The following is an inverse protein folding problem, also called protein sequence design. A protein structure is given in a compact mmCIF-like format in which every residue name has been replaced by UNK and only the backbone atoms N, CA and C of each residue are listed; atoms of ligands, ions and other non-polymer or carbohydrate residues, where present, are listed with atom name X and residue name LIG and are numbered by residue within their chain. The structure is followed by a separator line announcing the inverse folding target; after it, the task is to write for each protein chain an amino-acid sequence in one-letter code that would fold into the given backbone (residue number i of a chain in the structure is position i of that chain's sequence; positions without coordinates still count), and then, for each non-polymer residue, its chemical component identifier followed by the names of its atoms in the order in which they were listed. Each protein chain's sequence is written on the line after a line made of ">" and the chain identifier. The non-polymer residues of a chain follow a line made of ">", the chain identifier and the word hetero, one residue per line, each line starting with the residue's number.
data_IF_741260960049
#
_entry.id   IF_741260960049
#
_cell.length_a   1.000
_cell.length_b   1.000
_cell.length_c   1.000
_cell.angle_alpha   90.00
_cell.angle_beta   90.00
_cell.angle_gamma   90.00
#
_symmetry.space_group_name_H-M   'P 1'
#
loop_
_entity.id
_entity.type
_entity.pdbx_description
1 polymer ?
#
# COMPACT_ATOMS: atom_id res chain seq x y z
N UNK A 1 -18.64 -6.27 10.44
CA UNK A 1 -18.90 -6.85 8.82
C UNK A 1 -18.37 -5.83 7.51
N UNK A 2 -18.64 -4.69 8.20
CA UNK A 2 -18.72 -3.21 7.43
C UNK A 2 -17.25 -2.66 7.07
N UNK A 3 -16.42 -3.25 8.14
CA UNK A 3 -14.88 -3.28 8.03
C UNK A 3 -14.21 -3.76 7.36
N UNK A 4 -13.31 -3.02 7.06
CA UNK A 4 -12.02 -3.59 6.10
C UNK A 4 -10.51 -3.24 7.03
N UNK A 5 -9.57 -4.15 7.02
CA UNK A 5 -7.77 -3.86 6.95
C UNK A 5 -7.34 -3.02 6.13
N UNK A 6 -6.82 -1.49 6.30
CA UNK A 6 -6.44 -0.49 5.83
C UNK A 6 -5.43 -0.14 6.30
N UNK A 7 -5.25 0.91 5.39
CA UNK A 7 -3.55 1.85 5.95
C UNK A 7 -2.78 1.00 6.11
N UNK A 8 -1.96 1.27 6.73
CA UNK A 8 -0.10 0.56 6.94
C UNK A 8 -0.63 -1.32 7.11
N UNK A 9 -1.83 -1.24 8.11
CA UNK A 9 -2.12 -2.78 8.34
C UNK A 9 -2.15 -3.37 6.47
N UNK A 10 -3.03 -2.60 6.06
CA UNK A 10 -2.99 -3.63 4.07
C UNK A 10 -2.01 -3.29 3.49
N UNK A 11 -0.99 -2.52 3.64
CA UNK A 11 0.68 -2.73 3.16
C UNK A 11 1.07 -4.11 3.48
N UNK A 12 1.05 -4.38 4.53
CA UNK A 12 2.20 -5.32 4.97
C UNK A 12 0.92 -6.63 5.09
N UNK A 13 0.04 -6.87 4.13
CA UNK A 13 -0.93 -8.04 4.13
C UNK A 13 -1.96 -8.58 5.30
N UNK A 14 -2.30 -7.79 6.23
CA UNK A 14 -3.43 -7.44 7.20
C UNK A 14 -2.82 -7.57 8.22
N UNK A 15 -1.30 -7.62 8.30
CA UNK A 15 -0.70 -7.36 9.64
C UNK A 15 -1.01 -5.74 10.61
N UNK A 16 -0.77 -6.56 11.90
CA UNK A 16 -0.51 -5.35 12.97
C UNK A 16 0.57 -4.91 12.69
N UNK A 17 1.10 -3.48 13.11
CA UNK A 17 2.61 -3.34 12.73
C UNK A 17 2.60 -2.24 13.76
N UNK A 18 3.42 -2.53 14.66
CA UNK A 18 4.11 -2.21 16.47
C UNK A 18 3.31 -2.06 16.99
N UNK A 19 2.30 -3.03 17.00
CA UNK A 19 0.75 -3.19 17.72
C UNK A 19 -0.08 -3.07 17.66
N UNK A 20 -0.49 -2.00 15.93
CA UNK A 20 -1.44 -1.02 15.89
C UNK A 20 -1.76 -2.21 14.44
N UNK A 21 -3.34 -2.57 14.58
CA UNK A 21 -3.87 -2.69 13.26
C UNK A 21 -5.19 -1.91 12.68
N UNK A 22 -4.82 -1.26 11.73
CA UNK A 22 -5.63 -0.13 10.68
C UNK A 22 -6.53 -0.80 10.22
N UNK A 23 -7.98 -0.35 10.84
CA UNK A 23 -9.05 -0.84 9.99
C UNK A 23 -10.14 1.01 9.50
N UNK A 24 -10.50 0.46 7.97
CA UNK A 24 -11.57 1.53 8.09
C UNK A 24 -13.11 1.04 8.02
N UNK A 25 -13.86 1.40 8.48
CA UNK A 25 -15.44 1.40 8.98
C UNK A 25 -16.20 2.63 7.99
N UNK A 26 -17.72 2.36 7.94
CA UNK A 26 -18.48 2.98 7.81
C UNK A 26 -19.84 3.74 8.80
N UNK A 27 -19.54 2.76 9.67
CA UNK A 27 -20.44 2.72 10.87
C UNK A 27 -19.53 3.08 12.27
N UNK A 28 -18.26 2.91 12.53
CA UNK A 28 -17.31 2.81 13.32
C UNK A 28 -16.21 3.69 13.06
N UNK A 29 -15.72 4.60 14.09
CA UNK A 29 -14.84 5.88 14.61
C UNK A 29 -13.74 5.39 15.57
N UNK A 30 -14.26 4.62 16.65
CA UNK A 30 -13.60 4.47 17.94
C UNK A 30 -12.31 3.65 18.18
N UNK A 31 -11.54 3.93 18.52
CA UNK A 31 -10.27 2.87 18.23
C UNK A 31 -10.79 1.56 19.73
N UNK A 32 -10.21 0.89 19.63
CA UNK A 32 -10.73 -0.46 20.47
C UNK A 32 -9.12 -1.15 20.82
N UNK A 33 -8.91 -0.86 22.34
CA UNK A 33 -7.44 -1.34 23.43
C UNK A 33 -7.53 -2.77 23.90
N UNK A 34 -6.73 -3.23 23.50
CA UNK A 34 -6.85 -4.75 24.11
C UNK A 34 -5.39 -5.00 24.22
N UNK A 35 -5.45 -5.60 25.14
CA UNK A 35 -3.73 -6.48 25.51
C UNK A 35 -2.65 -6.43 24.64
N UNK A 36 -1.43 -5.36 24.52
CA UNK A 36 -0.51 -5.47 23.55
C UNK A 36 -1.25 -5.01 21.63
N UNK A 37 -2.54 -4.84 21.88
CA UNK A 37 -3.09 -4.81 20.43
C UNK A 37 -3.99 -3.01 20.73
N UNK A 38 -3.98 -2.28 19.65
CA UNK A 38 -4.76 -1.44 19.39
C UNK A 38 -5.13 -1.48 18.06
N UNK A 39 -6.42 -1.52 17.85
CA UNK A 39 -7.61 -1.23 16.39
C UNK A 39 -7.70 0.27 16.37
N UNK A 40 -6.94 0.29 15.43
CA UNK A 40 -7.22 2.23 14.82
C UNK A 40 -8.28 2.34 13.95
N UNK A 41 -9.79 2.63 14.52
CA UNK A 41 -10.66 2.80 12.97
C UNK A 41 -10.99 4.26 12.97
N UNK A 42 -10.96 4.58 10.98
CA UNK A 42 -10.92 5.23 10.43
C UNK A 42 -12.51 5.61 10.29
N UNK A 43 -13.62 6.68 10.15
CA UNK A 43 -14.51 6.29 9.67
C UNK A 43 -14.58 7.01 8.50
N UNK A 44 -14.89 5.68 7.28
CA UNK A 44 -14.99 6.11 5.86
C UNK A 44 -15.27 5.38 4.56
N UNK A 45 -16.12 5.27 3.72
CA UNK A 45 -16.93 4.69 3.03
C UNK A 45 -16.01 3.52 2.17
N UNK A 46 -16.27 2.50 2.29
CA UNK A 46 -15.68 0.92 1.61
C UNK A 46 -16.72 0.43 0.32
N UNK A 47 -16.09 0.52 -0.29
CA UNK A 47 -17.20 -0.26 -1.71
C UNK A 47 -16.67 -1.45 -1.76
N UNK A 48 -17.58 -2.73 -2.34
CA UNK A 48 -17.32 -4.17 -2.07
C UNK A 48 -15.64 -4.29 -3.13
N UNK A 49 -15.78 -3.52 -4.65
CA UNK A 49 -15.03 -3.36 -5.03
C UNK A 49 -13.76 -2.76 -4.80
N UNK A 50 -13.81 -2.46 -3.47
CA UNK A 50 -12.45 -1.61 -2.92
C UNK A 50 -12.13 -2.45 -1.86
N UNK A 51 -12.14 -3.90 -1.70
CA UNK A 51 -11.64 -4.63 -0.91
C UNK A 51 -11.72 -5.79 -1.34
N UNK A 52 -11.27 -6.97 -0.90
CA UNK A 52 -11.08 -8.03 -1.33
C UNK A 52 -11.03 -9.49 0.05
N UNK A 53 -11.14 -10.99 0.09
CA UNK A 53 -11.36 -11.52 0.78
C UNK A 53 -9.96 -11.78 2.20
N UNK A 54 -10.17 -11.72 3.25
CA UNK A 54 -8.58 -11.88 3.83
C UNK A 54 -9.01 -13.17 4.71
N UNK A 55 -8.69 -13.34 5.46
CA UNK A 55 -9.52 -14.38 6.81
C UNK A 55 -10.53 -14.48 7.18
N UNK A 56 -11.40 -15.62 7.62
CA UNK A 56 -12.19 -16.10 8.41
C UNK A 56 -13.58 -14.85 8.29
N UNK A 57 -13.79 -14.73 6.85
CA UNK A 57 -14.56 -13.42 6.14
C UNK A 57 -14.41 -11.91 6.76
N UNK A 58 -13.18 -11.90 7.35
CA UNK A 58 -12.40 -10.19 7.21
C UNK A 58 -11.88 -10.04 5.73
N UNK A 59 -12.11 -8.63 5.53
CA UNK A 59 -11.59 -8.11 3.86
C UNK A 59 -10.56 -7.07 4.57
N UNK A 60 -9.79 -6.92 3.32
CA UNK A 60 -8.39 -6.06 3.22
C UNK A 60 -9.10 -5.02 2.34
N UNK A 61 -8.29 -3.69 2.20
CA UNK A 61 -8.88 -3.17 1.25
C UNK A 61 -7.48 -3.66 0.21
N UNK A 62 -7.90 -3.91 -1.40
CA UNK A 62 -7.07 -3.74 -2.16
C UNK A 62 -6.14 -2.88 -2.57
N UNK A 63 -5.26 -3.36 -3.72
CA UNK A 63 -4.03 -2.23 -3.84
C UNK A 63 -4.37 -0.83 -4.37
N UNK A 64 -5.52 -0.62 -4.64
CA UNK A 64 -6.14 0.37 -5.45
C UNK A 64 -6.47 1.48 -4.50
N UNK A 65 -6.84 0.75 -3.41
CA UNK A 65 -7.56 1.52 -2.32
C UNK A 65 -6.60 1.46 -0.92
N UNK A 66 -5.94 0.53 -1.07
CA UNK A 66 -4.43 0.55 -0.13
C UNK A 66 -3.39 1.31 -0.52
N UNK A 67 -3.60 2.30 -2.08
CA UNK A 67 -2.54 2.78 -2.86
C UNK A 67 -3.08 4.32 -2.19
N UNK A 68 -4.69 4.64 -2.45
CA UNK A 68 -5.24 6.30 -2.37
C UNK A 68 -5.11 6.35 -0.99
N UNK A 69 -5.52 5.34 0.13
CA UNK A 69 -5.42 6.31 1.42
C UNK A 69 -4.38 6.29 1.68
N UNK A 70 -2.65 4.92 1.71
CA UNK A 70 -1.64 5.88 2.14
C UNK A 70 -1.26 6.97 1.33
N UNK A 71 -1.65 7.04 0.13
CA UNK A 71 -1.37 8.19 -0.57
C UNK A 71 -1.42 9.46 0.26
N UNK A 72 -2.77 9.86 0.76
CA UNK A 72 -3.51 10.50 1.78
C UNK A 72 -2.70 10.39 2.96
N UNK A 73 -2.14 10.10 3.64
CA UNK A 73 -1.69 9.56 4.93
C UNK A 73 -0.30 10.17 4.69
N UNK A 74 0.61 9.63 4.04
CA UNK A 74 1.75 10.44 3.68
C UNK A 74 2.21 11.36 3.43
N UNK A 75 1.20 11.99 2.14
CA UNK A 75 0.82 13.45 2.37
C UNK A 75 0.07 14.63 2.96
N UNK A 76 -0.35 13.77 4.43
CA UNK A 76 -0.96 14.89 5.32
C UNK A 76 -1.96 15.21 5.13
N UNK A 77 -3.16 14.51 4.12
CA UNK A 77 -4.52 14.97 3.81
C UNK A 77 -5.79 14.47 4.94
N UNK A 78 -5.28 13.86 5.47
CA UNK A 78 -6.31 12.74 6.36
C UNK A 78 -7.09 13.96 7.68
N UNK A 79 -7.99 14.03 7.71
CA UNK A 79 -9.31 14.86 8.25
C UNK A 79 -8.42 15.08 10.00
N UNK A 80 -7.90 14.26 10.31
CA UNK A 80 -6.97 14.43 11.19
C UNK A 80 -5.53 14.80 11.68
N UNK A 81 -5.02 15.88 11.78
CA UNK A 81 -4.03 16.45 11.40
C UNK A 81 -2.67 15.44 11.96
N UNK A 82 -1.77 15.07 10.40
CA UNK A 82 -0.59 13.72 10.89
C UNK A 82 -0.33 14.20 12.40
N UNK A 83 -0.08 15.48 13.07
CA UNK A 83 0.68 15.87 14.26
C UNK A 83 -0.38 15.19 15.23
N UNK A 84 -1.77 14.59 15.26
CA UNK A 84 -2.47 13.81 16.46
C UNK A 84 -2.02 12.33 16.09
N UNK A 85 -1.31 11.97 14.82
CA UNK A 85 -1.30 10.44 15.26
C UNK A 85 -0.06 10.15 15.37
N UNK A 86 0.35 9.09 16.29
CA UNK A 86 1.82 8.26 16.71
C UNK A 86 2.50 8.32 15.35
N UNK A 87 3.29 7.89 15.41
CA UNK A 87 4.39 7.17 14.10
C UNK A 87 3.81 6.00 13.70
N UNK A 88 3.63 5.38 14.88
CA UNK A 88 2.99 4.19 14.82
C UNK A 88 2.01 4.00 13.85
N UNK A 89 1.15 4.97 13.88
CA UNK A 89 -0.10 4.96 12.84
C UNK A 89 0.08 5.87 11.69
N UNK A 90 1.10 6.30 11.47
CA UNK A 90 1.02 7.04 10.27
C UNK A 90 2.33 6.17 9.37
N UNK A 91 2.14 6.28 7.62
CA UNK A 91 2.77 5.67 7.27
C UNK A 91 3.70 6.45 7.18
N UNK A 92 5.26 6.15 6.70
CA UNK A 92 6.56 7.42 6.66
C UNK A 92 6.17 6.82 4.82
N UNK A 93 6.41 8.52 4.22
CA UNK A 93 6.74 8.41 2.63
C UNK A 93 7.88 7.61 1.93
N UNK A 94 8.89 7.15 2.90
CA UNK A 94 9.98 6.37 2.74
C UNK A 94 9.25 4.86 2.78
N UNK A 95 8.56 4.48 3.78
CA UNK A 95 8.23 3.07 3.65
C UNK A 95 7.15 2.83 2.36
N UNK A 96 6.18 4.21 2.04
CA UNK A 96 5.29 3.93 1.28
C UNK A 96 5.76 3.99 -0.54
N UNK A 97 6.68 4.69 -0.26
CA UNK A 97 8.03 4.30 -1.92
C UNK A 97 8.34 2.99 -1.97
N UNK A 98 8.77 2.61 -1.51
CA UNK A 98 9.61 1.18 -0.51
C UNK A 98 8.99 0.18 -1.27
N UNK A 99 7.45 0.21 -0.59
CA UNK A 99 6.31 -0.55 -0.61
C UNK A 99 6.00 -0.69 -2.19
N UNK A 100 5.77 0.74 -2.45
CA UNK A 100 5.72 0.55 -3.78
C UNK A 100 6.13 0.27 -4.72
N UNK A 101 7.56 0.27 -5.54
CA UNK A 101 8.97 -0.11 -5.56
C UNK A 101 8.89 -1.49 -5.74
N UNK A 102 8.25 -2.27 -4.70
CA UNK A 102 8.31 -3.74 -4.62
C UNK A 102 7.54 -4.27 -5.34
N UNK A 103 6.13 -3.92 -4.98
CA UNK A 103 4.87 -4.66 -5.42
C UNK A 103 5.22 -4.06 -7.13
N UNK A 104 5.47 -2.83 -7.75
CA UNK A 104 5.90 -2.27 -8.78
C UNK A 104 6.79 -3.80 -9.63
N UNK A 105 7.70 -3.96 -9.09
CA UNK A 105 9.09 -4.50 -9.33
C UNK A 105 8.33 -6.05 -9.28
N UNK A 106 7.50 -6.74 -8.63
CA UNK A 106 6.76 -8.07 -8.60
C UNK A 106 5.75 -8.15 -9.65
N UNK A 107 5.21 -7.10 -10.07
CA UNK A 107 3.87 -7.32 -10.74
C UNK A 107 4.12 -7.02 -12.23
N UNK A 108 3.05 -7.25 -13.01
CA UNK A 108 3.23 -6.86 -14.79
C UNK A 108 3.12 -6.07 -14.42
N UNK A 109 3.02 -5.28 -15.91
CA UNK A 109 2.97 -3.27 -16.08
C UNK A 109 1.86 -3.35 -16.36
N UNK A 110 0.94 -4.37 -16.40
CA UNK A 110 -0.75 -4.03 -16.47
C UNK A 110 -1.68 -3.73 -15.16
N UNK A 111 -0.86 -4.43 -14.53
CA UNK A 111 -1.40 -4.19 -12.54
C UNK A 111 -1.05 -3.16 -12.21
N UNK A 112 0.00 -2.42 -12.53
CA UNK A 112 0.54 -0.65 -12.70
C UNK A 112 -0.74 0.07 -13.13
N UNK A 113 -1.35 -0.16 -14.77
CA UNK A 113 -2.16 0.68 -15.05
C UNK A 113 -3.48 0.98 -14.31
N UNK A 114 -3.70 -0.36 -14.33
CA UNK A 114 -4.96 -0.75 -12.93
C UNK A 114 -5.38 -0.47 -11.85
N UNK A 115 -3.87 -0.53 -11.43
CA UNK A 115 -4.12 0.01 -10.11
C UNK A 115 -4.13 1.41 -9.58
N UNK A 116 -3.64 2.26 -10.34
CA UNK A 116 -3.31 3.85 -10.45
C UNK A 116 -4.62 4.16 -10.89
N UNK A 117 -4.79 3.91 -12.00
CA UNK A 117 -6.06 4.05 -12.84
C UNK A 117 -7.61 4.00 -11.54
N UNK A 118 -7.60 2.80 -10.85
CA UNK A 118 -8.58 2.30 -9.97
C UNK A 118 -8.64 3.36 -8.65
N UNK A 119 -7.21 3.73 -8.20
CA UNK A 119 -6.87 4.48 -7.11
C UNK A 119 -7.15 5.64 -7.70
N UNK A 120 -6.97 6.39 -8.41
CA UNK A 120 -7.52 7.96 -9.29
C UNK A 120 -9.29 8.11 -8.74
N UNK A 121 -9.87 6.77 -9.66
CA UNK A 121 -11.17 6.60 -9.36
C UNK A 121 -11.62 6.86 -7.88
N UNK A 122 -10.56 6.30 -6.77
CA UNK A 122 -11.41 6.35 -5.58
C UNK A 122 -11.11 7.80 -5.18
N UNK A 123 -9.65 8.80 -5.63
CA UNK A 123 -8.86 10.26 -5.11
C UNK A 123 -10.48 10.89 -5.53
N UNK A 124 -11.33 10.97 -6.85
CA UNK A 124 -12.20 11.64 -7.63
C UNK A 124 -13.23 11.26 -6.70
N UNK A 125 -13.73 10.67 -6.56
CA UNK A 125 -14.86 10.37 -5.88
C UNK A 125 -14.81 10.79 -3.95
N UNK A 126 -13.82 11.04 -3.56
CA UNK A 126 -13.13 11.64 -2.52
C UNK A 126 -13.13 13.04 -2.54
N UNK A 127 -13.05 13.38 -3.84
CA UNK A 127 -13.19 14.93 -3.73
C UNK A 127 -11.08 15.34 -3.57
N UNK A 128 -10.45 14.50 -3.27
CA UNK A 128 -8.72 14.62 -3.09
C UNK A 128 -8.14 15.24 -4.60
N UNK A 129 -8.92 16.19 -5.03
CA UNK A 129 -7.83 16.64 -6.27
C UNK A 129 -6.40 16.75 -6.32
N UNK A 130 -5.85 17.27 -5.24
CA UNK A 130 -4.62 17.66 -5.11
C UNK A 130 -3.90 16.45 -4.70
N UNK A 131 -4.63 15.07 -3.98
CA UNK A 131 -3.59 13.78 -4.40
C UNK A 131 -3.73 13.25 -5.61
N UNK A 132 -4.54 13.65 -6.65
CA UNK A 132 -4.45 12.92 -7.96
C UNK A 132 -3.04 13.78 -8.75
N UNK A 133 -2.51 14.32 -8.87
CA UNK A 133 -1.39 15.25 -9.39
C UNK A 133 -0.39 14.26 -8.41
N UNK A 134 -0.19 14.18 -7.25
CA UNK A 134 1.18 13.13 -6.54
C UNK A 134 0.65 11.76 -6.80
N UNK A 135 -0.46 11.71 -7.67
CA UNK A 135 -0.90 9.86 -7.89
C UNK A 135 -0.28 9.71 -9.14
N UNK A 136 -0.43 10.75 -9.96
CA UNK A 136 0.10 10.94 -11.23
C UNK A 136 1.68 10.91 -11.64
N UNK A 137 2.28 11.65 -10.97
CA UNK A 137 3.42 12.33 -10.65
C UNK A 137 4.06 10.78 -10.18
N UNK A 138 3.65 9.62 -8.98
CA UNK A 138 4.17 8.82 -8.77
C UNK A 138 4.55 7.37 -9.78
N UNK A 139 2.99 7.72 -10.77
CA UNK A 139 2.68 6.70 -11.44
C UNK A 139 4.22 6.80 -12.68
N UNK A 140 4.39 8.07 -13.27
CA UNK A 140 5.36 8.34 -14.00
C UNK A 140 6.78 8.00 -13.57
N UNK A 141 7.33 7.99 -12.14
CA UNK A 141 8.29 7.70 -11.21
C UNK A 141 8.41 5.98 -11.86
N UNK A 142 7.60 5.36 -10.94
CA UNK A 142 7.71 4.05 -11.51
C UNK A 142 7.79 3.41 -13.01
N UNK A 143 6.88 3.91 -13.92
CA UNK A 143 6.84 3.85 -15.09
C UNK A 143 8.28 4.03 -15.41
N UNK A 144 9.05 5.05 -15.63
CA UNK A 144 10.33 5.41 -15.65
C UNK A 144 11.32 4.19 -15.06
N UNK A 145 11.17 4.00 -13.49
CA UNK A 145 11.89 2.67 -13.04
C UNK A 145 12.13 1.70 -13.32
N UNK A 146 10.68 0.80 -13.69
CA UNK A 146 10.26 -0.08 -14.67
C UNK A 146 11.14 0.08 -15.88
N UNK A 147 11.16 0.32 -16.37
CA UNK A 147 11.99 0.94 -17.49
C UNK A 147 13.48 0.84 -17.71
N UNK A 148 13.77 1.27 -16.55
CA UNK A 148 15.45 1.47 -16.48
C UNK A 148 15.93 0.68 -15.90
N UNK A 149 15.66 -1.06 -15.31
CA UNK A 149 15.66 -1.88 -15.10
C UNK A 149 16.00 -2.90 -16.52
N UNK A 150 16.70 -3.05 -16.78
CA UNK A 150 17.17 -4.21 -17.45
C UNK A 150 17.40 -5.45 -16.82
N UNK A 151 16.50 -6.39 -17.41
CA UNK A 151 17.17 -7.45 -17.00
C UNK A 151 18.51 -7.63 -16.11
N UNK A 152 18.41 -8.51 -15.20
CA UNK A 152 19.78 -8.95 -14.67
C UNK A 152 19.88 -10.08 -14.91
N UNK A 153 19.91 -10.37 -16.37
CA UNK A 153 20.99 -11.33 -17.30
C UNK A 153 22.24 -11.61 -16.10
N UNK A 154 21.84 -12.99 -15.58
CA UNK A 154 22.95 -13.96 -15.10
C UNK A 154 24.47 -13.28 -15.66
N UNK A 155 24.94 -12.63 -14.88
CA UNK A 155 26.56 -12.19 -15.20
C UNK A 155 27.15 -13.61 -14.23
N UNK A 156 27.26 -14.55 -14.03
CA UNK A 156 27.96 -15.38 -13.27
C UNK A 156 28.25 -16.64 -13.27
N UNK A 157 29.36 -16.92 -13.50
CA UNK A 157 30.76 -18.09 -13.41
C UNK A 157 30.59 -18.70 -14.14
N UNK A 158 31.33 -18.33 -15.94
CA UNK A 158 32.29 -19.18 -16.34
C UNK A 158 32.88 -19.07 -15.42
N UNK A 159 33.71 -19.94 -14.38
CA UNK A 159 34.89 -20.41 -13.69
C UNK A 159 35.44 -21.67 -13.87
N UNK A 160 36.38 -21.79 -15.39
CA UNK A 160 37.42 -22.82 -15.11
C UNK A 160 37.28 -23.97 -14.58
N UNK A 161 36.42 -25.18 -15.62
CA UNK A 161 37.18 -26.41 -14.82
C UNK A 161 38.42 -27.15 -15.62
N UNK A 162 39.21 -26.99 -15.33
CA UNK A 162 40.95 -27.23 -15.97
C UNK A 162 41.50 -28.50 -14.89
N UNK A 163 40.88 -29.62 -14.68
CA UNK A 163 41.34 -30.82 -14.54
C UNK A 163 42.48 -31.53 -15.16
N UNK A 164 43.38 -31.25 -15.54
CA UNK A 164 44.06 -32.11 -15.81
C UNK A 164 44.58 -33.02 -15.57
N UNK A 165 44.32 -34.65 -15.90
CA UNK A 165 44.25 -36.21 -15.75
C UNK A 165 46.06 -36.61 -15.69
N UNK A 166 46.66 -36.34 -14.65
CA UNK A 166 47.66 -37.53 -14.48
C UNK A 166 48.38 -37.95 -13.28
#
# INVERSE_FOLDING_TARGET
>A
PDAGIADRSALYDGMAVEGVLSVVSNLRSKSINLPGLKITCRQDEIKSDEVKPWFNDLKITNEARTLADNLALAYGTLTKPASKMSKKQILMIEEFEDWLYKKTSEKKAQWMMTTFSNARAILVRKKQNHLIVQLDDLAQDMALAKKQKPSQKSVGREVYTSFEIL
#
